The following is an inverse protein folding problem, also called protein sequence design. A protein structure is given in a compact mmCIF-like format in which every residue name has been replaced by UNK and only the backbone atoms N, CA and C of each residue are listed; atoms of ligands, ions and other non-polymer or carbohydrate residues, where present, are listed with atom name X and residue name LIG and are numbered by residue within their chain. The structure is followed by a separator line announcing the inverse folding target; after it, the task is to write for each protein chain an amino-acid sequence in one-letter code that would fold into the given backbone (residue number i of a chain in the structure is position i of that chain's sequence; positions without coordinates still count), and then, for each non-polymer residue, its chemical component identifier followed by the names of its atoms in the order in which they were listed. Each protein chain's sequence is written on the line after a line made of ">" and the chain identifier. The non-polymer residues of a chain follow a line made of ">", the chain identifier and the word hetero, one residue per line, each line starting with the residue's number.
data_IF_472691365260
#
_entry.id   IF_472691365260
#
_cell.length_a   1.000
_cell.length_b   1.000
_cell.length_c   1.000
_cell.angle_alpha   90.00
_cell.angle_beta   90.00
_cell.angle_gamma   90.00
#
_symmetry.space_group_name_H-M   'P 1'
#
loop_
_entity.id
_entity.type
_entity.pdbx_description
1 polymer ?
#
# COMPACT_ATOMS: atom_id res chain seq x y z
N UNK A 1 10.25 17.84 -7.76
CA UNK A 1 10.04 16.79 -6.59
C UNK A 1 8.94 16.28 -6.76
N UNK A 2 7.14 16.54 -6.91
CA UNK A 2 6.39 15.08 -6.91
C UNK A 2 6.32 14.44 -7.95
N UNK A 3 6.63 14.82 -9.48
CA UNK A 3 7.41 13.91 -10.18
C UNK A 3 7.71 12.18 -9.80
N UNK A 4 9.11 12.72 -8.79
CA UNK A 4 9.71 11.67 -8.11
C UNK A 4 9.06 10.52 -7.56
N UNK A 5 8.38 11.24 -6.53
CA UNK A 5 7.00 10.45 -5.93
C UNK A 5 6.30 9.88 -6.66
N UNK A 6 5.33 10.40 -7.58
CA UNK A 6 4.74 9.66 -8.62
C UNK A 6 5.51 8.56 -9.18
N UNK A 7 6.78 8.74 -9.52
CA UNK A 7 7.59 7.59 -10.31
C UNK A 7 8.11 6.15 -9.52
N UNK A 8 7.97 6.23 -8.29
CA UNK A 8 7.46 5.36 -7.07
C UNK A 8 5.92 4.83 -6.74
N UNK A 9 4.92 5.47 -7.75
CA UNK A 9 3.66 4.89 -7.73
C UNK A 9 3.21 4.50 -8.89
N UNK A 10 3.95 5.10 -10.19
CA UNK A 10 3.98 4.73 -11.85
C UNK A 10 4.48 3.77 -11.78
N UNK A 11 3.32 2.23 -11.88
CA UNK A 11 3.49 0.93 -12.92
C UNK A 11 4.70 1.14 -13.70
N UNK A 12 5.42 -0.46 -12.85
CA UNK A 12 6.32 -0.82 -13.86
C UNK A 12 5.59 -2.40 -14.18
N UNK A 13 4.77 -2.61 -15.09
CA UNK A 13 3.96 -3.34 -16.12
C UNK A 13 4.26 -4.86 -15.06
N UNK A 14 2.83 -5.13 -14.20
CA UNK A 14 2.88 -6.10 -13.18
C UNK A 14 2.96 -7.49 -13.69
N UNK A 15 1.85 -7.32 -15.08
CA UNK A 15 2.00 -8.42 -16.04
C UNK A 15 2.92 -8.90 -16.67
N UNK A 16 4.03 -7.88 -16.98
CA UNK A 16 5.10 -8.21 -17.07
C UNK A 16 6.45 -8.77 -16.25
N UNK A 17 6.13 -8.18 -15.30
CA UNK A 17 7.26 -8.80 -14.04
C UNK A 17 6.68 -9.88 -13.65
N UNK A 18 5.58 -10.40 -13.50
CA UNK A 18 4.85 -12.41 -13.33
C UNK A 18 5.48 -12.97 -14.78
N UNK A 19 5.56 -12.66 -15.75
CA UNK A 19 5.13 -13.28 -16.81
C UNK A 19 6.90 -13.63 -16.95
N UNK A 20 7.67 -12.78 -16.56
CA UNK A 20 8.83 -12.96 -16.79
C UNK A 20 10.00 -13.47 -14.94
N UNK A 21 8.64 -13.93 -14.45
CA UNK A 21 9.45 -14.18 -13.00
C UNK A 21 10.28 -15.32 -13.07
N UNK A 22 11.27 -15.09 -12.33
CA UNK A 22 12.61 -16.03 -12.45
C UNK A 22 12.10 -17.51 -11.83
N UNK A 23 10.86 -17.33 -10.78
CA UNK A 23 10.74 -18.09 -9.70
C UNK A 23 9.41 -17.19 -8.90
N UNK A 24 8.52 -18.79 -8.36
CA UNK A 24 7.20 -18.41 -7.81
C UNK A 24 7.43 -17.63 -6.56
N UNK A 25 8.74 -17.28 -5.85
CA UNK A 25 8.95 -16.39 -4.63
C UNK A 25 8.70 -14.57 -5.77
N UNK A 26 9.46 -14.98 -6.52
CA UNK A 26 9.22 -13.40 -7.19
C UNK A 26 8.27 -13.26 -7.53
N UNK A 27 6.88 -13.74 -8.11
CA UNK A 27 5.88 -13.43 -8.76
C UNK A 27 4.78 -13.17 -7.21
N UNK A 28 5.23 -13.84 -6.18
CA UNK A 28 4.44 -13.39 -5.06
C UNK A 28 4.80 -12.37 -4.14
N UNK A 29 6.28 -11.94 -4.29
CA UNK A 29 6.76 -10.61 -3.74
C UNK A 29 6.07 -9.73 -4.61
N UNK A 30 6.35 -9.53 -5.60
CA UNK A 30 5.40 -8.31 -6.80
C UNK A 30 4.02 -8.30 -6.51
N UNK A 31 3.22 -9.14 -6.38
CA UNK A 31 1.92 -9.38 -6.05
C UNK A 31 2.29 -8.63 -4.69
N UNK A 32 2.66 -9.26 -3.89
CA UNK A 32 2.50 -8.41 -2.55
C UNK A 32 2.91 -6.68 -2.21
N UNK A 33 3.88 -6.38 -2.84
CA UNK A 33 4.60 -5.32 -3.13
C UNK A 33 3.39 -4.45 -3.83
N UNK A 34 2.76 -4.98 -4.55
CA UNK A 34 1.54 -4.05 -5.13
C UNK A 34 -0.04 -3.85 -4.82
N UNK A 35 0.34 -4.90 -3.53
CA UNK A 35 -0.98 -4.58 -2.76
C UNK A 35 -0.50 -3.98 -1.56
N UNK A 36 0.28 -3.91 -1.07
CA UNK A 36 1.28 -3.31 0.24
C UNK A 36 0.48 -1.91 0.65
N UNK A 37 0.54 -1.09 -0.52
CA UNK A 37 0.37 0.48 -0.07
C UNK A 37 -1.20 0.81 0.30
N UNK A 38 -2.29 -0.62 -0.64
CA UNK A 38 -3.85 -0.37 0.26
C UNK A 38 -3.81 -0.60 1.64
N UNK A 39 -3.24 -1.97 1.86
CA UNK A 39 -2.85 -2.26 3.13
C UNK A 39 -2.30 -0.96 4.27
N UNK A 40 -1.27 -0.16 3.73
CA UNK A 40 -0.88 1.19 4.46
C UNK A 40 -1.94 2.10 4.73
N UNK A 41 -3.01 2.07 3.98
CA UNK A 41 -3.73 3.22 3.69
C UNK A 41 -5.02 2.60 5.10
N UNK A 42 -5.17 1.36 4.54
CA UNK A 42 -6.43 0.60 5.39
C UNK A 42 -6.18 0.54 6.75
N UNK A 43 -4.69 0.61 7.33
CA UNK A 43 -3.71 1.00 8.79
C UNK A 43 -3.83 2.44 8.83
N UNK A 44 -3.63 2.95 7.85
CA UNK A 44 -3.76 4.73 8.50
C UNK A 44 -5.29 5.17 9.12
N UNK A 45 -6.67 4.27 7.91
CA UNK A 45 -7.54 4.60 8.52
C UNK A 45 -8.05 3.94 9.71
N UNK A 46 -7.95 2.75 9.50
CA UNK A 46 -7.86 2.10 11.18
C UNK A 46 -7.09 2.98 12.03
N UNK A 47 -6.06 3.42 12.40
CA UNK A 47 -5.76 4.27 13.61
C UNK A 47 -6.10 5.55 13.57
N UNK A 48 -6.85 6.06 12.47
CA UNK A 48 -7.70 7.55 12.87
C UNK A 48 -8.86 7.19 13.51
N UNK A 49 -9.39 5.97 12.74
CA UNK A 49 -10.80 5.73 13.52
C UNK A 49 -10.66 5.08 15.06
N UNK A 50 -9.60 4.46 15.74
CA UNK A 50 -9.41 4.03 16.65
C UNK A 50 -8.95 5.47 17.46
N UNK A 51 -7.81 6.51 17.22
CA UNK A 51 -7.86 7.78 17.60
C UNK A 51 -9.04 8.13 18.06
N UNK A 52 -10.09 8.41 16.81
CA UNK A 52 -11.33 9.41 16.85
C UNK A 52 -12.47 8.60 17.86
N UNK A 53 -12.53 6.96 17.87
CA UNK A 53 -13.26 6.81 18.81
C UNK A 53 -13.00 6.45 20.19
N UNK A 54 -11.63 6.92 20.53
CA UNK A 54 -11.25 7.14 22.02
C UNK A 54 -10.92 8.61 22.73
N UNK A 55 -11.94 9.51 21.39
CA UNK A 55 -11.79 10.91 22.24
C UNK A 55 -13.30 11.18 22.94
N UNK A 56 -12.93 11.49 24.02
CA UNK A 56 -13.14 11.73 25.44
C UNK A 56 -14.12 12.96 25.19
N UNK A 57 -13.51 13.75 24.13
CA UNK A 57 -13.63 14.87 23.96
C UNK A 57 -15.11 15.32 23.39
N UNK A 58 -15.56 14.07 23.01
CA UNK A 58 -16.57 14.16 21.84
C UNK A 58 -18.22 14.04 23.16
N UNK A 59 -17.91 13.96 24.22
CA UNK A 59 -18.98 13.98 25.59
C UNK A 59 -19.56 15.29 26.56
N UNK A 60 -18.30 16.18 25.89
CA UNK A 60 -18.79 17.82 26.74
C UNK A 60 -19.62 18.50 25.60
#
# INVERSE_FOLDING_TARGET
>A
MLVGFISLLQEINIEEKIKNAPNKGYEIGVVIGTYLPFVLLVLLAYLVYYKAKNRKDLDD
#
